data_IF_195098304479
#
_entry.id   IF_195098304479
#
_cell.length_a   1.000
_cell.length_b   1.000
_cell.length_c   1.000
_cell.angle_alpha   90.00
_cell.angle_beta   90.00
_cell.angle_gamma   90.00
#
_symmetry.space_group_name_H-M   'P 1'
#
loop_
_entity.id
_entity.type
_entity.pdbx_description
1 polymer ?
#
# COMPACT_ATOMS: atom_id res chain seq x y z
N UNK A 1 -6.57 11.51 -4.78
CA UNK A 1 -7.60 10.79 -3.89
C UNK A 1 -6.38 9.00 -4.76
N UNK A 2 -6.53 8.49 -3.81
CA UNK A 2 -5.85 7.07 -3.53
C UNK A 2 -6.67 5.87 -2.56
N UNK A 3 -7.30 5.06 -3.32
CA UNK A 3 -8.35 4.10 -3.08
C UNK A 3 -7.05 2.58 -2.99
N UNK A 4 -7.18 2.22 -1.93
CA UNK A 4 -7.06 0.59 -1.68
C UNK A 4 -8.09 -0.61 -1.95
N UNK A 5 -8.34 -1.25 -3.19
CA UNK A 5 -9.28 -1.74 -3.43
C UNK A 5 -8.73 -3.33 -3.34
N UNK A 6 -9.92 -4.28 -2.95
CA UNK A 6 -9.61 -5.34 -2.56
C UNK A 6 -11.23 -6.21 -2.96
N UNK A 7 -11.68 -7.50 -3.11
CA UNK A 7 -12.44 -8.24 -4.42
C UNK A 7 -13.90 -8.09 -3.03
N UNK A 8 -13.64 -7.39 -1.50
CA UNK A 8 -14.50 -7.56 -0.96
C UNK A 8 -14.78 -5.63 -0.86
N UNK A 9 -14.63 -4.84 -1.31
CA UNK A 9 -14.05 -3.35 -1.31
C UNK A 9 -13.49 -2.93 -0.88
N UNK A 10 -13.30 -1.47 -0.37
CA UNK A 10 -11.98 -0.15 -0.19
C UNK A 10 -11.91 -0.98 1.41
N UNK A 11 -10.24 -1.05 0.81
CA UNK A 11 -9.37 -1.21 2.30
C UNK A 11 -9.26 -0.08 3.04
N UNK A 12 -8.59 0.60 2.35
CA UNK A 12 -7.81 2.27 2.62
C UNK A 12 -8.50 3.13 1.62
N UNK A 13 -8.69 4.32 1.93
CA UNK A 13 -8.53 5.73 1.30
C UNK A 13 -8.33 6.82 1.76
N UNK A 14 -7.15 7.49 1.04
CA UNK A 14 -6.67 8.75 1.17
C UNK A 14 -7.15 10.21 0.69
N UNK A 15 -7.37 11.49 0.56
CA UNK A 15 -7.61 12.13 -0.32
C UNK A 15 -6.85 13.13 0.23
N UNK A 16 -5.72 13.94 -0.62
CA UNK A 16 -4.84 14.86 -0.21
C UNK A 16 -5.50 16.38 -0.93
N UNK A 17 -5.37 17.34 -0.84
CA UNK A 17 -5.47 18.74 -1.67
C UNK A 17 -4.10 18.95 -2.49
N UNK A 18 -3.17 18.05 -2.71
CA UNK A 18 -1.82 17.86 -3.31
C UNK A 18 -1.87 16.89 -3.93
N UNK A 19 -1.17 16.48 -4.95
CA UNK A 19 -0.27 15.10 -5.55
C UNK A 19 0.44 14.31 -4.73
N UNK A 20 0.10 13.04 -4.63
CA UNK A 20 0.98 12.36 -3.71
C UNK A 20 2.37 12.50 -4.25
N UNK A 21 3.44 12.47 -3.07
CA UNK A 21 4.53 12.02 -3.45
C UNK A 21 5.29 10.84 -2.70
N UNK A 22 6.38 10.86 -2.95
CA UNK A 22 6.89 8.85 -2.29
C UNK A 22 6.36 9.45 -1.01
N UNK A 23 7.07 10.21 -0.44
CA UNK A 23 6.70 10.54 1.39
C UNK A 23 5.20 10.28 1.29
N UNK A 24 4.63 10.86 0.85
CA UNK A 24 3.04 10.61 1.19
C UNK A 24 2.20 9.24 0.89
N UNK A 25 3.57 8.55 -0.26
CA UNK A 25 2.72 7.32 -0.84
C UNK A 25 3.14 6.15 0.57
N UNK A 26 4.39 6.35 1.21
CA UNK A 26 4.83 6.13 2.27
C UNK A 26 4.38 5.61 3.56
N UNK A 27 3.58 6.67 3.40
CA UNK A 27 2.60 6.91 4.61
C UNK A 27 0.99 6.39 4.34
N UNK A 28 0.39 6.50 3.41
CA UNK A 28 -0.66 5.78 2.47
C UNK A 28 0.09 3.81 3.13
N UNK A 29 1.13 3.54 2.55
CA UNK A 29 1.24 2.26 2.46
C UNK A 29 0.92 1.65 3.63
N UNK A 30 1.95 2.10 4.88
CA UNK A 30 2.02 2.06 6.46
C UNK A 30 0.74 1.80 7.24
N UNK A 31 -0.14 2.63 6.84
CA UNK A 31 -1.66 2.61 6.98
C UNK A 31 -2.33 1.46 6.08
N UNK A 32 -2.02 1.22 5.33
CA UNK A 32 -2.55 0.22 4.38
C UNK A 32 -2.13 -0.97 4.72
N UNK A 33 -0.93 -1.29 5.41
CA UNK A 33 -0.52 -2.45 5.91
C UNK A 33 -0.78 -3.32 7.53
N UNK A 34 -1.48 -2.02 7.93
CA UNK A 34 -2.27 -2.16 9.20
C UNK A 34 -3.82 -3.18 9.04
N UNK A 35 -4.01 -3.13 7.74
CA UNK A 35 -5.17 -3.42 7.46
C UNK A 35 -5.16 -4.89 6.58
N UNK A 36 -4.17 -5.28 6.53
CA UNK A 36 -3.26 -6.71 5.54
C UNK A 36 -3.20 -7.43 6.38
N UNK A 37 -2.88 -9.10 5.72
CA UNK A 37 -2.66 -10.06 6.53
C UNK A 37 -1.27 -10.50 6.20
N UNK A 38 -0.29 -11.40 6.86
CA UNK A 38 0.48 -12.09 5.85
C UNK A 38 0.39 -13.18 4.96
N UNK A 39 1.19 -13.36 3.68
CA UNK A 39 0.88 -14.48 2.85
C UNK A 39 1.19 -15.85 3.22
N UNK A 40 0.04 -16.20 2.98
CA UNK A 40 -0.77 -16.50 1.46
C UNK A 40 -2.79 -15.84 2.67
N UNK A 41 -2.59 -15.58 3.13
CA UNK A 41 -3.83 -15.27 4.01
C UNK A 41 -4.55 -13.83 3.18
N UNK A 42 -5.85 -13.74 2.94
CA UNK A 42 -7.09 -12.99 2.89
C UNK A 42 -5.97 -11.07 2.21
N UNK A 43 -6.06 -10.75 1.76
CA UNK A 43 -5.32 -9.29 1.46
C UNK A 43 -4.16 -9.29 1.57
N UNK A 44 -3.18 -10.24 1.58
CA UNK A 44 -2.03 -10.12 1.50
C UNK A 44 -0.86 -9.73 0.65
N UNK A 45 -1.23 -9.54 -0.68
CA UNK A 45 -0.76 -9.12 -1.67
C UNK A 45 -1.30 -7.66 -2.61
N UNK A 46 0.30 -7.00 -2.03
CA UNK A 46 -0.60 -5.02 -2.56
C UNK A 46 0.33 -5.35 -4.36
N UNK A 47 -0.69 -4.43 -5.39
CA UNK A 47 -0.46 -4.72 -6.33
C UNK A 47 -0.89 -2.97 -7.34
N UNK A 48 0.37 -2.51 -7.69
CA UNK A 48 0.49 -1.42 -7.78
C UNK A 48 0.77 -1.72 -9.31
N UNK A 49 0.83 -0.42 -9.85
CA UNK A 49 1.45 0.45 -11.26
C UNK A 49 2.58 0.68 -11.43
N UNK A 50 3.13 0.58 -12.15
CA UNK A 50 4.83 0.82 -12.48
C UNK A 50 5.11 2.67 -12.27
N UNK A 51 4.94 3.36 -11.32
CA UNK A 51 4.93 4.76 -11.35
C UNK A 51 6.24 4.25 -10.60
N UNK A 52 6.78 5.70 -11.04
CA UNK A 52 8.24 5.73 -10.70
C UNK A 52 8.58 6.05 -8.77
N UNK A 53 7.42 6.48 -8.35
CA UNK A 53 7.10 6.35 -6.92
C UNK A 53 7.11 5.27 -5.99
N UNK A 54 6.54 4.27 -6.60
CA UNK A 54 6.55 2.80 -6.52
C UNK A 54 7.83 2.36 -5.84
N UNK A 55 8.53 2.58 -7.21
CA UNK A 55 9.82 2.04 -6.98
C UNK A 55 11.18 2.33 -5.47
N UNK A 56 10.75 1.68 -4.25
CA UNK A 56 11.73 1.87 -3.51
C UNK A 56 11.73 0.91 -2.46
N UNK A 57 12.96 1.14 -2.21
CA UNK A 57 13.44 -0.30 -1.11
C UNK A 57 12.92 -0.26 -0.10
N UNK A 58 12.71 0.93 0.70
CA UNK A 58 12.26 1.29 1.62
C UNK A 58 11.17 0.47 1.95
N UNK A 59 9.97 0.56 0.73
CA UNK A 59 8.65 0.18 0.59
C UNK A 59 8.58 -0.98 0.55
N UNK A 60 9.19 -1.73 0.21
CA UNK A 60 9.51 -3.16 -0.11
C UNK A 60 9.65 -4.14 1.08
N UNK A 61 10.66 -3.10 1.89
CA UNK A 61 11.23 -4.02 3.19
C UNK A 61 10.24 -3.75 4.06
N UNK A 62 9.42 -2.96 3.72
CA UNK A 62 7.56 -2.47 4.73
C UNK A 62 7.04 -3.73 4.35
N UNK A 63 6.80 -3.75 3.35
CA UNK A 63 5.62 -4.88 3.10
C UNK A 63 5.77 -6.45 3.52
N UNK A 64 7.61 -6.77 3.18
CA UNK A 64 8.15 -7.85 3.60
C UNK A 64 8.48 -8.38 4.80
N UNK A 65 8.43 -7.20 5.75
CA UNK A 65 9.12 -7.23 7.10
C UNK A 65 7.61 -7.21 7.98
N UNK A 66 6.37 -7.45 7.07
CA UNK A 66 4.73 -7.74 8.03
C UNK A 66 4.67 -8.82 7.10
N UNK A 67 5.11 -9.80 6.37
CA UNK A 67 5.33 -11.56 5.82
C UNK A 67 4.22 -10.76 4.41
N UNK A 68 3.68 -10.08 4.16
CA UNK A 68 3.21 -9.15 2.91
C UNK A 68 3.69 -9.55 1.77
N UNK A 69 3.39 -9.36 0.88
CA UNK A 69 4.32 -9.62 -0.49
C UNK A 69 3.22 -8.51 -1.76
#
# INVERSE_FOLDING_TARGET
ILPALSLDGIIALEILAKPFTAATFQDFIEGLLEQMNPWPQKNSVIIMDNASIHKSDELRNMVEARGMR
#
